data_IF_029554907812
#
_entry.id   IF_029554907812
#
_cell.length_a   1.000
_cell.length_b   1.000
_cell.length_c   1.000
_cell.angle_alpha   90.00
_cell.angle_beta   90.00
_cell.angle_gamma   90.00
#
_symmetry.space_group_name_H-M   'P 1'
#
loop_
_entity.id
_entity.type
_entity.pdbx_description
1 polymer ?
#
# COMPACT_ATOMS: atom_id res chain seq x y z
N UNK A 1 29.65 15.77 -12.26
CA UNK A 1 28.72 15.86 -12.85
C UNK A 1 28.53 16.29 -14.12
N UNK A 2 29.41 15.54 -14.87
CA UNK A 2 28.33 15.98 -16.29
C UNK A 2 28.75 14.13 -17.07
N UNK A 3 27.58 14.07 -17.63
CA UNK A 3 27.64 12.94 -18.60
C UNK A 3 26.66 11.58 -18.33
N UNK A 4 25.41 11.83 -18.26
CA UNK A 4 24.16 11.05 -18.68
C UNK A 4 22.80 11.46 -19.57
N UNK A 5 23.53 12.30 -20.33
CA UNK A 5 22.46 12.94 -21.37
C UNK A 5 22.75 12.42 -22.91
N UNK A 6 21.95 12.06 -23.40
CA UNK A 6 22.14 11.41 -24.86
C UNK A 6 22.20 9.56 -25.19
N UNK A 7 21.23 9.14 -24.69
CA UNK A 7 20.38 7.82 -25.67
C UNK A 7 19.42 7.12 -25.08
N UNK A 8 18.41 7.99 -24.53
CA UNK A 8 16.94 6.49 -24.31
C UNK A 8 16.02 7.21 -25.39
N UNK A 9 15.97 6.66 -26.52
CA UNK A 9 14.51 6.55 -27.11
C UNK A 9 13.29 6.53 -25.91
N UNK A 10 12.37 7.61 -26.04
CA UNK A 10 11.09 8.13 -25.14
C UNK A 10 10.09 6.59 -25.33
N UNK A 11 11.15 5.40 -24.95
CA UNK A 11 9.76 3.99 -24.58
C UNK A 11 9.23 4.48 -23.53
N UNK A 12 7.95 4.85 -23.17
CA UNK A 12 6.99 4.89 -21.55
C UNK A 12 6.31 3.62 -21.61
N UNK A 13 6.50 2.49 -21.02
CA UNK A 13 5.67 1.24 -20.95
C UNK A 13 4.19 1.89 -21.41
N UNK A 14 3.83 1.65 -21.56
CA UNK A 14 1.79 1.94 -21.39
C UNK A 14 1.26 1.78 -20.85
N UNK A 15 0.80 2.45 -19.95
CA UNK A 15 -0.57 2.09 -19.11
C UNK A 15 -1.76 2.00 -19.61
N UNK A 16 -2.02 0.65 -19.21
CA UNK A 16 -3.11 -0.18 -19.00
C UNK A 16 -4.71 0.82 -18.86
N UNK A 17 -5.69 0.76 -19.56
CA UNK A 17 -7.07 1.21 -18.75
C UNK A 17 -7.08 0.67 -17.69
N UNK A 18 -6.88 0.06 -17.22
CA UNK A 18 -7.03 -1.20 -15.18
C UNK A 18 -5.72 -0.18 -14.71
N UNK A 19 -5.01 0.56 -15.37
CA UNK A 19 -3.81 1.96 -14.51
C UNK A 19 -2.21 0.81 -14.42
N UNK A 20 -2.51 -0.44 -14.44
CA UNK A 20 -1.06 -0.88 -14.71
C UNK A 20 -0.18 -0.44 -15.63
N UNK A 21 0.81 -0.60 -15.50
CA UNK A 21 2.20 -0.78 -16.39
C UNK A 21 2.09 -2.12 -17.17
N UNK A 22 1.85 -1.86 -18.53
CA UNK A 22 1.90 -3.26 -19.53
C UNK A 22 3.56 -3.55 -19.96
N UNK A 23 4.66 -4.49 -19.03
CA UNK A 23 5.66 -4.84 -19.27
C UNK A 23 6.66 -5.81 -19.87
N UNK A 24 7.73 -5.65 -20.49
CA UNK A 24 8.48 -6.94 -20.74
C UNK A 24 8.48 -7.90 -19.58
N UNK A 25 8.47 -8.95 -19.75
CA UNK A 25 9.24 -10.04 -19.14
C UNK A 25 10.48 -9.69 -18.72
N UNK A 26 10.79 -9.48 -17.39
CA UNK A 26 11.96 -9.63 -16.36
C UNK A 26 12.88 -10.64 -16.61
N UNK A 27 13.97 -10.28 -16.38
CA UNK A 27 15.02 -11.63 -16.13
C UNK A 27 14.73 -12.28 -15.24
N UNK A 28 14.66 -13.54 -14.73
CA UNK A 28 14.44 -14.21 -13.53
C UNK A 28 15.07 -13.85 -12.44
N UNK A 29 14.56 -14.08 -10.70
CA UNK A 29 15.25 -13.54 -9.59
C UNK A 29 16.06 -14.44 -9.75
N UNK A 30 17.28 -14.40 -9.32
CA UNK A 30 18.27 -15.37 -8.52
C UNK A 30 18.20 -15.23 -6.98
N UNK A 31 17.37 -16.30 -5.97
CA UNK A 31 17.13 -15.73 -5.20
C UNK A 31 18.83 -16.47 -4.25
N UNK A 32 19.37 -17.48 -4.64
CA UNK A 32 20.69 -17.55 -4.06
C UNK A 32 21.97 -16.23 -3.60
N UNK A 33 21.54 -15.73 -5.00
CA UNK A 33 22.59 -14.64 -4.78
C UNK A 33 21.86 -13.28 -3.91
N UNK A 34 19.96 -13.44 -3.84
CA UNK A 34 19.57 -12.48 -3.16
C UNK A 34 19.89 -12.90 -1.65
N UNK A 35 19.85 -13.96 -1.31
CA UNK A 35 19.87 -14.50 0.08
C UNK A 35 21.83 -14.19 0.46
N UNK A 36 22.33 -14.23 -0.42
CA UNK A 36 23.83 -14.07 0.27
C UNK A 36 24.07 -12.25 0.25
N UNK A 37 23.13 -11.77 -0.35
CA UNK A 37 22.93 -9.98 -0.64
C UNK A 37 22.71 -9.45 0.95
N UNK A 38 21.34 -10.40 1.36
CA UNK A 38 20.94 -9.92 2.02
C UNK A 38 21.59 -9.69 3.77
N UNK A 39 23.06 -10.64 3.82
CA UNK A 39 23.56 -10.50 4.91
C UNK A 39 24.61 -9.27 4.82
N UNK A 40 24.52 -8.29 4.00
CA UNK A 40 25.05 -7.52 4.11
C UNK A 40 24.15 -6.38 4.61
N UNK A 41 23.22 -6.22 4.33
CA UNK A 41 22.13 -5.30 5.19
C UNK A 41 22.64 -4.93 6.30
N UNK A 42 22.44 -3.39 6.30
CA UNK A 42 22.51 -2.57 7.87
C UNK A 42 21.20 -2.12 7.91
N UNK A 43 20.34 -2.64 8.69
CA UNK A 43 19.45 -1.88 9.42
C UNK A 43 19.50 -1.01 10.77
N UNK A 44 18.12 -0.31 10.58
CA UNK A 44 18.49 0.85 11.59
C UNK A 44 17.25 1.01 12.40
N UNK A 45 17.17 0.85 13.88
CA UNK A 45 15.93 1.09 14.42
C UNK A 45 15.19 2.52 13.88
N UNK A 46 14.19 2.75 13.53
CA UNK A 46 13.67 3.82 13.10
C UNK A 46 12.97 4.95 14.12
N UNK A 47 12.45 4.05 15.12
CA UNK A 47 12.63 5.21 16.34
C UNK A 47 11.96 3.89 17.68
N UNK A 48 12.71 4.43 19.08
CA UNK A 48 11.95 3.98 20.52
C UNK A 48 10.76 3.31 20.69
N UNK A 49 10.48 1.93 20.36
CA UNK A 49 9.38 1.67 21.03
C UNK A 49 9.27 2.02 23.03
N UNK A 50 8.43 2.20 23.69
CA UNK A 50 8.86 2.26 25.47
C UNK A 50 8.86 1.01 25.74
N UNK A 51 8.08 -0.35 25.07
CA UNK A 51 8.09 -1.74 25.33
C UNK A 51 9.18 -2.67 24.54
N UNK A 52 10.02 -2.83 24.41
CA UNK A 52 11.19 -4.15 22.94
C UNK A 52 9.64 -5.25 23.05
N UNK A 53 9.57 -5.66 22.29
CA UNK A 53 8.87 -7.18 21.69
C UNK A 53 9.73 -7.97 21.73
N UNK A 54 9.58 -8.96 23.29
CA UNK A 54 10.56 -10.34 24.01
C UNK A 54 10.30 -11.46 22.72
N UNK A 55 8.93 -11.87 21.90
CA UNK A 55 8.85 -12.92 20.76
C UNK A 55 9.80 -13.29 19.88
N UNK A 56 10.86 -12.12 19.88
CA UNK A 56 11.78 -12.27 18.38
C UNK A 56 12.29 -10.92 17.53
N UNK A 57 12.24 -11.22 16.67
CA UNK A 57 12.70 -9.75 16.21
C UNK A 57 11.20 -9.18 15.48
N UNK A 58 11.17 -7.84 15.22
CA UNK A 58 10.33 -7.22 14.43
C UNK A 58 11.09 -6.41 13.30
N UNK A 59 10.74 -6.59 12.05
CA UNK A 59 11.30 -6.64 10.73
C UNK A 59 10.46 -5.92 9.97
N UNK A 60 10.71 -4.37 9.71
CA UNK A 60 9.97 -3.89 8.42
C UNK A 60 10.84 -3.25 7.66
N UNK A 61 10.30 -3.47 6.34
CA UNK A 61 10.81 -2.68 5.09
C UNK A 61 9.58 -1.82 4.25
N UNK A 62 9.77 -0.45 3.52
CA UNK A 62 9.15 0.02 3.65
C UNK A 62 9.93 0.45 2.09
N UNK A 63 9.17 0.70 0.95
CA UNK A 63 9.16 0.37 -0.59
C UNK A 63 8.16 1.53 -1.13
N UNK A 64 8.73 3.19 -1.21
CA UNK A 64 7.83 4.31 -1.64
C UNK A 64 8.90 4.51 -3.07
N UNK A 65 7.65 4.56 -4.00
CA UNK A 65 8.13 5.13 -5.32
C UNK A 65 7.72 6.52 -5.87
N UNK A 66 8.26 7.39 -6.45
CA UNK A 66 7.21 8.18 -7.02
C UNK A 66 8.01 8.36 -8.06
N UNK A 67 8.85 8.14 -8.98
CA UNK A 67 9.35 7.68 -10.50
C UNK A 67 9.91 9.16 -10.68
N UNK A 68 10.48 9.93 -10.13
CA UNK A 68 10.22 11.00 -9.90
C UNK A 68 11.42 11.54 -10.97
N UNK A 69 10.97 12.61 -11.60
CA UNK A 69 11.59 13.23 -13.49
C UNK A 69 11.36 12.10 -14.24
N UNK A 70 10.40 10.89 -14.16
CA UNK A 70 10.16 10.11 -15.50
C UNK A 70 8.76 10.29 -15.98
N UNK A 71 8.44 10.02 -17.06
CA UNK A 71 7.08 10.20 -17.73
C UNK A 71 6.04 9.18 -16.40
N UNK A 72 6.53 7.97 -15.71
CA UNK A 72 5.54 7.36 -15.27
C UNK A 72 5.57 7.60 -13.64
N UNK A 73 6.09 9.76 -13.36
CA UNK A 73 5.60 9.89 -12.56
C UNK A 73 4.46 9.91 -11.16
N UNK A 74 4.72 9.36 -9.58
CA UNK A 74 3.22 9.39 -9.07
C UNK A 74 3.98 10.58 -8.01
N UNK A 75 3.28 10.85 -7.18
CA UNK A 75 3.22 12.15 -6.30
C UNK A 75 3.31 11.73 -4.99
N UNK A 76 2.33 10.46 -4.50
CA UNK A 76 1.76 9.77 -2.92
C UNK A 76 3.03 8.89 -2.39
N UNK A 77 3.96 8.25 -3.32
CA UNK A 77 4.13 6.94 -2.81
C UNK A 77 5.05 7.08 -1.46
N UNK A 78 6.08 8.38 -1.50
CA UNK A 78 6.89 8.27 -0.52
C UNK A 78 6.43 8.75 0.93
N UNK A 79 5.29 9.80 0.46
CA UNK A 79 4.75 10.04 1.63
C UNK A 79 3.69 9.38 2.28
N UNK A 80 3.54 8.08 1.44
CA UNK A 80 2.77 6.80 1.70
C UNK A 80 3.56 5.67 2.87
N UNK A 81 4.86 5.82 2.76
CA UNK A 81 5.86 5.62 3.65
C UNK A 81 6.11 6.32 4.84
N UNK A 82 6.05 7.35 4.86
CA UNK A 82 6.13 8.45 5.53
C UNK A 82 4.89 8.14 6.41
N UNK A 83 3.57 8.55 5.93
CA UNK A 83 2.46 8.29 6.83
C UNK A 83 2.75 6.71 7.82
N UNK A 84 2.98 5.62 7.06
CA UNK A 84 2.92 4.26 7.25
C UNK A 84 4.19 4.35 8.89
N UNK A 85 5.12 4.88 8.59
CA UNK A 85 5.85 4.75 9.56
C UNK A 85 5.89 5.43 10.67
N UNK A 86 5.19 6.65 10.70
CA UNK A 86 4.64 7.94 11.46
C UNK A 86 3.55 7.16 12.51
N UNK A 87 2.75 6.11 11.31
CA UNK A 87 1.55 5.42 12.29
C UNK A 87 1.94 4.29 12.94
N UNK A 88 2.50 3.63 12.47
CA UNK A 88 3.70 2.31 13.59
C UNK A 88 3.94 3.19 14.78
N UNK A 89 5.00 3.98 14.70
CA UNK A 89 5.77 4.91 15.93
C UNK A 89 4.58 5.39 16.70
N UNK A 90 3.03 6.14 16.34
CA UNK A 90 2.37 6.55 17.28
C UNK A 90 1.59 5.60 17.90
N UNK A 91 1.34 4.44 17.06
CA UNK A 91 0.83 2.84 18.28
C UNK A 91 1.87 2.51 18.99
N UNK A 92 3.21 2.50 18.66
CA UNK A 92 4.45 2.10 19.52
C UNK A 92 4.79 0.64 19.42
N UNK A 93 4.70 0.32 17.94
CA UNK A 93 5.35 -0.73 17.25
C UNK A 93 6.45 -0.95 16.94
N UNK A 94 6.86 -1.70 17.74
CA UNK A 94 8.44 -2.36 18.09
C UNK A 94 9.12 -2.74 17.39
N UNK A 95 9.60 -1.88 16.35
CA UNK A 95 10.55 -2.36 15.23
C UNK A 95 11.63 -2.23 15.42
N UNK A 96 12.46 -3.60 15.56
CA UNK A 96 13.63 -3.27 16.01
C UNK A 96 14.91 -3.35 14.61
N UNK A 97 14.49 -3.58 13.88
CA UNK A 97 15.28 -3.86 12.47
C UNK A 97 14.37 -3.08 11.18
N UNK A 98 15.42 -1.72 10.37
CA UNK A 98 14.17 -1.20 9.23
C UNK A 98 14.95 -1.01 8.17
N UNK A 99 14.41 -1.12 6.94
CA UNK A 99 15.46 -0.63 5.85
C UNK A 99 13.89 0.27 5.43
N UNK A 100 14.58 1.52 4.51
CA UNK A 100 13.42 2.44 3.70
C UNK A 100 14.03 2.03 2.69
N UNK A 101 13.15 2.12 1.33
CA UNK A 101 13.78 2.66 0.16
C UNK A 101 12.90 3.14 -0.64
N UNK A 102 13.67 4.24 -1.08
CA UNK A 102 12.53 5.33 -1.57
C UNK A 102 13.30 6.31 -2.67
N UNK A 103 12.25 6.81 -3.46
CA UNK A 103 13.55 7.90 -4.67
C UNK A 103 13.49 9.14 -3.93
N UNK A 104 13.48 9.46 -2.46
CA UNK A 104 13.92 10.62 -2.20
C UNK A 104 15.00 10.63 -0.73
N UNK A 105 16.25 10.82 -1.02
CA UNK A 105 17.55 10.23 -0.11
C UNK A 105 17.02 11.65 0.69
N UNK A 106 16.22 12.55 0.65
CA UNK A 106 16.00 13.10 2.26
C UNK A 106 15.29 12.96 3.21
N UNK A 107 14.48 11.23 2.80
CA UNK A 107 13.65 10.81 3.90
C UNK A 107 14.38 10.31 4.99
N UNK A 108 13.80 10.34 6.31
CA UNK A 108 13.88 10.23 7.38
C UNK A 108 14.66 8.31 7.68
N UNK A 109 15.78 7.97 7.72
CA UNK A 109 16.35 6.17 8.20
C UNK A 109 16.20 5.82 6.51
N UNK A 110 16.43 6.81 5.02
CA UNK A 110 16.80 6.32 4.07
C UNK A 110 18.26 5.78 3.96
N UNK A 111 17.46 3.61 3.70
CA UNK A 111 18.74 3.12 3.16
C UNK A 111 19.27 2.66 1.68
N UNK A 112 17.93 3.23 0.79
CA UNK A 112 18.87 3.31 -0.63
C UNK A 112 17.45 3.72 -1.64
N UNK A 113 18.14 3.86 -2.78
CA UNK A 113 16.98 3.87 -3.97
C UNK A 113 16.64 2.52 -4.46
N UNK A 114 14.70 2.46 -4.51
CA UNK A 114 14.51 1.44 -4.94
C UNK A 114 14.59 1.04 -6.20
N UNK A 115 15.76 0.31 -6.67
CA UNK A 115 16.45 -0.26 -7.76
C UNK A 115 15.51 -1.91 -7.85
N UNK A 116 16.15 -2.12 -8.77
CA UNK A 116 15.34 -3.88 -9.48
C UNK A 116 16.15 -4.34 -8.02
N UNK A 117 17.79 -4.70 -8.53
CA UNK A 117 18.72 -5.27 -7.50
C UNK A 117 18.40 -4.98 -6.04
N UNK A 118 18.24 -3.63 -5.31
CA UNK A 118 18.52 -2.99 -4.26
C UNK A 118 16.84 -3.80 -3.23
N UNK A 119 15.19 -3.53 -4.32
CA UNK A 119 14.16 -4.05 -3.90
C UNK A 119 14.65 -5.80 -3.63
N UNK A 120 15.14 -6.64 -4.79
CA UNK A 120 14.76 -8.26 -4.79
C UNK A 120 16.05 -8.18 -3.23
N UNK A 121 17.55 -7.78 -3.10
CA UNK A 121 17.96 -7.66 -2.12
C UNK A 121 17.53 -7.67 -0.54
N UNK A 122 16.91 -6.35 -0.48
CA UNK A 122 15.80 -5.97 0.27
C UNK A 122 14.77 -6.79 1.03
N UNK A 123 14.52 -7.22 0.15
CA UNK A 123 12.83 -8.45 0.27
C UNK A 123 13.54 -9.99 0.80
N UNK A 124 14.94 -10.25 0.08
CA UNK A 124 15.46 -11.51 1.01
C UNK A 124 16.08 -11.05 2.02
N UNK A 125 16.08 -9.97 2.64
CA UNK A 125 16.80 -10.04 3.97
C UNK A 125 15.68 -9.73 4.66
N UNK A 126 14.88 -8.55 4.25
CA UNK A 126 13.53 -9.35 5.46
C UNK A 126 12.93 -10.51 5.75
N UNK A 127 13.11 -11.72 5.43
CA UNK A 127 13.11 -12.95 5.27
C UNK A 127 14.38 -13.48 5.52
N UNK A 128 15.44 -13.59 5.94
CA UNK A 128 17.09 -13.64 6.17
C UNK A 128 16.98 -14.46 7.49
N UNK A 129 17.48 -15.39 7.37
CA UNK A 129 17.83 -16.65 9.17
C UNK A 129 15.70 -16.09 10.29
N UNK A 130 14.94 -15.85 9.81
CA UNK A 130 13.50 -15.58 10.02
C UNK A 130 13.23 -17.03 10.84
N UNK A 131 12.83 -16.80 12.08
CA UNK A 131 12.40 -18.01 13.56
C UNK A 131 11.06 -17.90 13.73
N UNK A 132 10.82 -18.74 14.09
CA UNK A 132 9.13 -18.72 15.19
C UNK A 132 9.44 -17.83 16.24
N UNK A 133 9.16 -16.76 16.06
CA UNK A 133 9.02 -15.53 17.13
C UNK A 133 8.70 -14.08 16.23
N UNK A 134 9.46 -14.36 15.30
CA UNK A 134 9.50 -13.27 14.08
C UNK A 134 8.40 -12.46 13.58
N UNK A 135 8.15 -11.26 13.82
CA UNK A 135 7.02 -10.22 13.23
C UNK A 135 7.75 -9.28 11.80
N UNK A 136 7.21 -9.72 10.67
CA UNK A 136 7.27 -8.65 9.35
C UNK A 136 6.45 -7.88 9.28
N UNK A 137 7.14 -6.58 8.85
CA UNK A 137 6.20 -5.44 8.14
C UNK A 137 6.71 -5.15 6.75
N UNK A 138 5.70 -5.22 5.75
CA UNK A 138 6.59 -5.18 4.41
C UNK A 138 5.26 -3.83 3.51
N UNK A 139 5.30 -2.76 3.62
CA UNK A 139 4.77 -1.57 3.00
C UNK A 139 5.77 -1.01 1.57
N UNK A 140 4.97 -1.44 0.20
CA UNK A 140 4.58 -1.09 -0.86
C UNK A 140 4.14 -0.01 -1.55
N UNK A 141 4.25 1.26 -1.78
CA UNK A 141 3.56 2.14 -2.97
C UNK A 141 4.02 2.32 -4.01
N UNK A 142 3.54 2.26 -5.28
CA UNK A 142 4.17 2.42 -6.21
C UNK A 142 3.38 2.22 -7.74
N UNK A 143 4.04 2.48 -8.52
CA UNK A 143 3.31 1.40 -9.85
C UNK A 143 3.37 0.25 -9.52
N UNK A 144 1.96 -0.70 -9.91
CA UNK A 144 1.58 -2.55 -10.51
C UNK A 144 2.24 -1.98 -12.08
N UNK A 145 2.18 -3.44 -12.23
CA UNK A 145 2.46 -3.69 -14.02
C UNK A 145 1.73 -5.62 -14.15
N UNK A 146 2.06 -5.63 -15.38
CA UNK A 146 1.60 -6.71 -15.48
C UNK A 146 2.21 -7.13 -16.50
N UNK A 147 2.59 -8.54 -17.34
CA UNK A 147 3.51 -9.08 -18.55
C UNK A 147 3.01 -10.35 -19.25
N UNK A 148 2.97 -10.45 -20.19
CA UNK A 148 2.24 -11.57 -20.90
C UNK A 148 2.25 -12.51 -19.93
N UNK A 149 1.53 -14.19 -19.60
CA UNK A 149 2.08 -14.98 -19.02
C UNK A 149 2.73 -16.02 -19.84
N UNK A 150 3.54 -17.15 -19.60
CA UNK A 150 4.11 -17.79 -20.29
C UNK A 150 3.18 -18.94 -20.84
N UNK A 151 2.21 -19.03 -19.98
CA UNK A 151 0.80 -19.81 -20.65
C UNK A 151 0.76 -21.18 -19.67
N UNK A 152 1.54 -20.93 -18.76
CA UNK A 152 1.80 -22.03 -17.73
C UNK A 152 0.84 -22.19 -16.58
N UNK A 153 -0.27 -21.12 -16.63
CA UNK A 153 -1.18 -20.97 -15.37
C UNK A 153 -2.66 -20.59 -16.47
N UNK A 154 -4.08 -20.84 -15.45
CA UNK A 154 -5.20 -20.31 -16.57
C UNK A 154 -5.27 -18.87 -16.86
N UNK A 155 -3.90 -18.05 -16.04
CA UNK A 155 -3.85 -16.19 -16.37
C UNK A 155 -3.03 -16.18 -17.09
N UNK A 156 -3.95 -15.42 -18.14
CA UNK A 156 -2.93 -14.56 -19.36
C UNK A 156 -1.98 -13.43 -18.78
N UNK A 157 -2.15 -13.21 -17.67
CA UNK A 157 -0.65 -11.66 -17.27
C UNK A 157 -0.85 -12.04 -15.88
N UNK A 158 0.80 -12.25 -16.02
CA UNK A 158 1.48 -12.26 -14.61
C UNK A 158 1.52 -10.61 -13.83
N UNK A 159 1.40 -10.39 -12.43
CA UNK A 159 1.52 -9.07 -12.27
C UNK A 159 2.73 -9.43 -11.58
N UNK A 160 3.19 -7.60 -11.55
CA UNK A 160 4.72 -7.65 -11.47
C UNK A 160 4.62 -5.89 -10.27
N UNK A 161 5.83 -5.49 -9.70
CA UNK A 161 6.72 -4.78 -8.78
C UNK A 161 6.86 -3.86 -10.03
N UNK A 162 7.21 -2.68 -9.64
CA UNK A 162 7.75 -1.57 -10.78
C UNK A 162 9.01 -0.81 -9.76
N UNK A 163 10.62 -1.57 -10.30
CA UNK A 163 11.33 -0.62 -9.63
C UNK A 163 11.65 0.57 -10.39
N UNK A 164 12.32 1.47 -9.75
CA UNK A 164 12.60 2.85 -10.31
C UNK A 164 13.83 2.37 -11.35
N UNK A 165 14.23 1.75 -11.77
CA UNK A 165 14.71 1.60 -12.76
C UNK A 165 14.38 0.18 -13.90
N UNK A 166 13.15 -0.08 -13.63
CA UNK A 166 12.35 -1.22 -14.49
C UNK A 166 12.16 -0.98 -16.28
N UNK A 167 12.57 0.31 -16.57
CA UNK A 167 12.84 0.24 -18.25
C UNK A 167 14.31 0.02 -18.48
N UNK A 168 15.23 -0.59 -17.25
CA UNK A 168 16.74 -0.79 -17.84
C UNK A 168 16.84 -2.18 -17.07
N UNK A 169 16.78 -2.87 -16.36
CA UNK A 169 16.49 -4.03 -15.58
C UNK A 169 15.13 -4.57 -15.24
N UNK A 170 14.16 -4.21 -15.75
CA UNK A 170 13.02 -4.82 -15.62
C UNK A 170 11.94 -4.79 -14.78
N UNK A 171 11.01 -5.69 -14.32
CA UNK A 171 9.76 -5.49 -13.24
C UNK A 171 10.63 -6.44 -12.50
N UNK A 172 9.50 -7.20 -11.04
CA UNK A 172 9.70 -7.87 -9.79
C UNK A 172 8.60 -8.60 -10.19
N UNK A 173 8.26 -10.10 -10.91
CA UNK A 173 6.93 -10.83 -11.14
C UNK A 173 6.32 -11.47 -9.38
N UNK A 174 5.31 -11.28 -9.37
CA UNK A 174 4.48 -12.04 -8.61
C UNK A 174 4.86 -13.84 -7.76
N UNK A 175 5.11 -14.35 -8.77
CA UNK A 175 6.32 -15.48 -8.52
C UNK A 175 7.25 -15.43 -7.90
N UNK A 176 7.84 -14.61 -8.11
CA UNK A 176 9.58 -14.12 -8.05
C UNK A 176 9.35 -13.57 -6.05
N UNK A 177 8.13 -12.87 -5.78
CA UNK A 177 7.51 -12.40 -4.93
C UNK A 177 7.28 -13.22 -3.74
N UNK A 178 6.33 -14.53 -4.24
CA UNK A 178 5.44 -15.60 -3.29
C UNK A 178 7.37 -16.55 -2.95
N UNK A 179 7.97 -16.77 -4.08
CA UNK A 179 9.09 -17.15 -3.60
C UNK A 179 10.40 -17.15 -2.88
N UNK A 180 10.59 -15.63 -2.91
CA UNK A 180 11.48 -15.15 -2.36
C UNK A 180 10.92 -14.62 -0.98
N UNK A 181 9.65 -14.16 -0.90
CA UNK A 181 9.34 -13.91 0.41
C UNK A 181 8.29 -15.00 1.41
N UNK A 182 7.68 -15.60 0.66
CA UNK A 182 6.70 -16.55 1.51
C UNK A 182 6.64 -18.23 1.57
N UNK A 183 6.96 -18.44 0.23
CA UNK A 183 7.07 -20.07 -0.20
C UNK A 183 7.74 -20.92 0.90
N UNK A 184 9.00 -20.13 1.94
CA UNK A 184 10.00 -20.71 2.62
C UNK A 184 9.57 -20.44 4.26
N UNK A 185 8.66 -19.45 4.40
CA UNK A 185 8.45 -19.18 6.12
C UNK A 185 8.15 -20.24 6.53
N UNK A 186 8.67 -20.19 7.92
CA UNK A 186 8.62 -21.68 9.14
C UNK A 186 7.39 -20.98 9.81
N UNK A 187 7.11 -21.78 10.47
CA UNK A 187 5.77 -21.84 11.03
C UNK A 187 6.01 -20.65 12.44
N UNK A 188 4.89 -20.30 12.75
CA UNK A 188 5.62 -19.56 13.87
C UNK A 188 5.43 -17.38 13.16
N UNK A 189 6.46 -17.61 12.07
CA UNK A 189 6.53 -16.05 11.68
C UNK A 189 5.54 -15.52 11.07
N UNK A 190 5.26 -14.22 11.65
CA UNK A 190 4.07 -13.59 10.84
C UNK A 190 4.36 -12.56 10.00
N UNK A 191 3.95 -12.46 9.06
CA UNK A 191 4.12 -10.96 8.35
C UNK A 191 3.01 -10.20 7.92
N UNK A 192 2.55 -9.39 7.57
CA UNK A 192 1.69 -8.27 7.44
C UNK A 192 2.00 -7.03 6.15
N UNK A 193 1.50 -7.66 5.51
CA UNK A 193 1.67 -6.48 3.80
C UNK A 193 0.50 -5.40 3.54
N UNK A 194 1.14 -4.61 3.43
CA UNK A 194 0.12 -3.07 2.72
C UNK A 194 0.95 -2.47 1.20
N UNK A 195 -0.10 -2.99 0.38
CA UNK A 195 0.74 -2.97 -0.83
C UNK A 195 -0.76 -1.86 -1.44
N UNK A 196 -0.21 -0.73 -2.10
CA UNK A 196 -0.66 0.63 -2.50
C UNK A 196 -0.12 0.40 -3.92
N UNK A 197 -1.38 -0.36 -4.90
CA UNK A 197 -0.84 -0.49 -6.34
C UNK A 197 -1.80 -0.80 -6.37
N UNK A 198 -2.29 -0.70 -8.63
CA UNK A 198 -3.51 -1.33 -8.79
C UNK A 198 -3.03 -2.81 -9.10
N UNK A 199 -4.43 -3.35 -9.04
CA UNK A 199 -4.52 -5.17 -8.70
C UNK A 199 -3.11 -5.51 -7.56
N UNK A 200 -2.76 -5.26 -6.98
CA UNK A 200 -2.19 -5.70 -5.88
C UNK A 200 -2.87 -6.83 -5.22
N UNK A 201 -3.76 -7.31 -5.28
CA UNK A 201 -4.49 -8.51 -4.63
C UNK A 201 -4.02 -9.69 -4.59
N UNK A 202 -3.33 -9.93 -6.33
CA UNK A 202 -2.62 -11.07 -6.69
C UNK A 202 -1.24 -10.85 -6.02
N UNK A 203 -0.81 -9.99 -6.17
CA UNK A 203 0.70 -9.49 -6.20
C UNK A 203 1.57 -10.80 -5.05
N UNK A 204 0.86 -10.66 -4.52
CA UNK A 204 1.88 -12.11 -3.39
C UNK A 204 1.11 -13.37 -3.49
N UNK A 205 0.46 -13.85 -4.54
CA UNK A 205 -0.02 -14.98 -5.11
C UNK A 205 -0.23 -15.80 -4.15
N UNK A 206 -1.12 -15.24 -2.97
CA UNK A 206 -1.75 -16.07 -1.55
C UNK A 206 -3.11 -16.84 -1.95
N UNK A 207 -3.43 -17.49 -1.02
CA UNK A 207 -4.43 -18.78 -1.67
C UNK A 207 -5.97 -18.40 -1.10
N UNK A 208 -5.88 -17.27 -0.46
CA UNK A 208 -7.26 -17.23 0.66
C UNK A 208 -7.41 -15.69 0.07
N UNK A 209 -8.63 -15.30 -0.58
CA UNK A 209 -8.60 -13.68 -0.79
C UNK A 209 -10.18 -13.39 0.58
N UNK A 210 -10.39 -12.30 0.47
CA UNK A 210 -11.57 -11.67 0.89
C UNK A 210 -11.94 -9.92 0.67
N UNK A 211 -12.81 -9.75 -0.23
CA UNK A 211 -13.19 -8.14 -0.85
C UNK A 211 -14.53 -8.04 -0.09
N UNK A 212 -14.32 -6.89 0.84
CA UNK A 212 -15.36 -6.14 1.26
C UNK A 212 -16.23 -5.14 0.45
N UNK A 213 -16.84 -5.85 -0.88
CA UNK A 213 -17.46 -4.97 -1.80
C UNK A 213 -18.60 -4.63 -1.10
N UNK A 214 -19.35 -3.84 -2.05
CA UNK A 214 -20.39 -2.80 -1.37
C UNK A 214 -21.42 -3.93 -1.03
N UNK A 215 -22.00 -5.00 -1.30
CA UNK A 215 -22.69 -5.76 -0.66
C UNK A 215 -22.64 -6.92 0.34
N UNK A 216 -21.85 -6.70 1.40
CA UNK A 216 -20.57 -6.74 2.53
C UNK A 216 -21.07 -6.16 3.40
N UNK A 217 -21.86 -6.46 4.88
CA UNK A 217 -22.68 -5.38 5.63
C UNK A 217 -22.61 -6.32 7.29
N UNK A 218 -22.02 -4.93 8.26
CA UNK A 218 -21.81 -5.56 9.33
C UNK A 218 -22.98 -6.68 10.25
N UNK A 219 -24.14 -6.48 10.24
CA UNK A 219 -25.25 -7.44 10.37
C UNK A 219 -25.14 -8.25 9.84
N UNK A 220 -24.57 -8.64 8.82
CA UNK A 220 -24.81 -10.16 8.69
C UNK A 220 -23.43 -10.86 8.41
N UNK A 221 -23.82 -12.16 9.35
CA UNK A 221 -22.88 -13.34 9.55
C UNK A 221 -22.88 -14.21 8.51
N UNK A 222 -21.74 -14.81 8.32
CA UNK A 222 -21.59 -16.09 7.20
C UNK A 222 -20.44 -15.50 6.68
N UNK A 223 -19.57 -14.24 6.49
CA UNK A 223 -18.59 -14.16 5.84
C UNK A 223 -17.32 -14.99 5.96
N UNK A 224 -16.73 -15.38 4.66
CA UNK A 224 -15.33 -16.26 4.74
C UNK A 224 -14.63 -15.71 3.90
N UNK A 225 -13.46 -16.14 3.75
CA UNK A 225 -12.12 -16.05 2.84
C UNK A 225 -12.72 -16.98 1.72
N UNK A 226 -12.31 -16.39 0.47
CA UNK A 226 -12.74 -17.71 -0.63
C UNK A 226 -11.32 -17.84 -0.56
N UNK A 227 -11.27 -19.42 -1.61
CA UNK A 227 -9.93 -20.20 -1.63
C UNK A 227 -9.74 -19.67 -2.74
N UNK A 228 -8.85 -18.64 -3.39
CA UNK A 228 -8.73 -17.96 -4.70
C UNK A 228 -7.56 -18.97 -6.03
N UNK A 229 -6.51 -19.68 -4.94
CA UNK A 229 -5.63 -20.64 -5.10
C UNK A 229 -5.65 -21.64 -4.89
N UNK A 230 -4.95 -22.59 -5.66
CA UNK A 230 -4.95 -24.63 -4.73
C UNK A 230 -3.60 -24.82 -4.98
N UNK A 231 -2.83 -24.11 -4.58
CA UNK A 231 -1.24 -24.10 -4.44
C UNK A 231 -0.69 -22.62 -3.83
N UNK A 232 0.54 -22.52 -4.27
CA UNK A 232 1.32 -21.49 -3.01
C UNK A 232 0.78 -21.33 -1.58
N UNK A 233 1.13 -22.10 -0.90
CA UNK A 233 0.60 -22.42 0.63
C UNK A 233 2.17 -22.44 1.12
N UNK A 234 1.99 -21.75 2.56
CA UNK A 234 3.12 -21.38 3.56
C UNK A 234 3.06 -21.88 5.00
N UNK A 235 4.40 -22.22 5.81
CA UNK A 235 3.69 -22.40 7.02
C UNK A 235 3.97 -21.28 8.07
N UNK A 236 4.38 -19.98 7.33
CA UNK A 236 4.02 -18.80 7.83
C UNK A 236 2.92 -17.85 7.88
N UNK A 237 2.23 -17.20 8.82
CA UNK A 237 1.18 -16.54 8.97
C UNK A 237 1.09 -15.17 7.93
N UNK A 238 0.59 -15.27 6.37
CA UNK A 238 0.85 -13.78 5.99
C UNK A 238 -0.12 -13.16 5.67
N UNK A 239 -0.54 -12.07 5.48
CA UNK A 239 -1.82 -11.15 5.48
C UNK A 239 -1.35 -10.36 4.90
N UNK A 240 -1.89 -9.59 3.56
CA UNK A 240 -2.14 -8.64 3.10
C UNK A 240 -3.30 -7.40 3.18
N UNK A 241 -2.99 -6.68 3.00
CA UNK A 241 -4.24 -5.66 3.00
C UNK A 241 -3.81 -4.80 1.23
N UNK A 242 -5.02 -4.77 0.76
CA UNK A 242 -4.99 -4.07 -0.81
C UNK A 242 -6.16 -3.41 -0.95
N UNK A 243 -6.31 -2.17 -2.40
CA UNK A 243 -7.49 -1.71 -2.56
C UNK A 243 -7.47 -2.50 -4.02
N UNK A 244 -8.84 -2.78 -4.25
CA UNK A 244 -9.37 -3.35 -5.56
C UNK A 244 -10.57 -2.53 -5.59
N UNK A 245 -10.85 -2.35 -7.30
CA UNK A 245 -12.28 -1.74 -7.60
C UNK A 245 -13.18 -2.97 -7.09
N UNK A 246 -14.69 -2.24 -6.79
CA UNK A 246 -15.65 -2.87 -6.29
C UNK A 246 -16.52 -3.45 -7.72
N UNK A 247 -16.03 -2.48 -8.82
CA UNK A 247 -16.70 -3.17 -10.21
C UNK A 247 -16.37 -4.30 -10.65
N UNK A 248 -15.37 -5.07 -9.85
CA UNK A 248 -15.29 -6.32 -10.55
C UNK A 248 -14.56 -6.49 -12.17
N UNK A 249 -14.32 -5.49 -12.78
CA UNK A 249 -14.00 -4.98 -13.91
C UNK A 249 -12.77 -4.11 -13.98
N UNK A 250 -11.59 -4.57 -13.94
CA UNK A 250 -10.35 -3.82 -14.28
C UNK A 250 -10.31 -3.22 -14.94
N UNK A 251 -11.25 -2.38 -16.12
CA UNK A 251 -11.36 -2.18 -17.18
C UNK A 251 -11.02 -0.46 -17.34
N UNK A 252 -11.39 -0.18 -16.11
CA UNK A 252 -11.73 1.85 -16.87
C UNK A 252 -11.53 2.04 -14.97
N UNK A 253 -10.74 2.66 -14.88
CA UNK A 253 -10.45 4.35 -14.15
C UNK A 253 -9.02 4.09 -13.16
N UNK A 254 -8.48 4.98 -13.54
CA UNK A 254 -6.91 5.26 -12.87
C UNK A 254 -7.31 5.04 -10.91
N UNK A 255 -6.30 4.40 -10.81
CA UNK A 255 -6.14 4.01 -9.21
C UNK A 255 -6.22 5.20 -8.62
N UNK A 256 -6.60 6.39 -7.77
CA UNK A 256 -5.68 7.38 -6.94
C UNK A 256 -4.83 6.37 -5.66
N UNK A 257 -3.66 6.71 -6.31
CA UNK A 257 -2.59 5.89 -5.22
C UNK A 257 -2.65 6.33 -3.89
N UNK A 258 -2.64 5.74 -2.61
CA UNK A 258 -2.50 5.98 -1.09
C UNK A 258 -3.87 5.68 -0.42
N UNK A 259 -4.55 4.95 -1.53
CA UNK A 259 -6.22 4.56 -0.64
C UNK A 259 -5.27 3.14 0.33
N UNK A 260 -5.18 2.34 0.04
CA UNK A 260 -4.97 1.07 0.92
C UNK A 260 -4.22 1.58 2.07
N UNK A 261 -2.93 2.26 2.15
CA UNK A 261 -2.44 3.11 3.28
C UNK A 261 -2.65 4.11 3.97
N UNK A 262 -4.11 4.93 3.65
CA UNK A 262 -4.46 5.64 4.41
C UNK A 262 -5.84 5.44 4.91
N UNK A 263 -6.52 3.66 4.54
CA UNK A 263 -7.11 2.84 5.25
C UNK A 263 -6.74 2.04 5.94
N UNK A 264 -5.59 1.26 5.70
CA UNK A 264 -4.83 1.02 7.13
C UNK A 264 -4.40 1.44 8.23
N UNK A 265 -3.50 2.96 7.90
CA UNK A 265 -3.44 3.86 8.94
C UNK A 265 -4.60 4.10 9.83
N UNK A 266 -5.55 4.71 9.29
CA UNK A 266 -6.29 5.01 10.56
C UNK A 266 -7.24 3.68 11.11
N UNK A 267 -7.04 2.57 10.43
CA UNK A 267 -7.57 1.32 11.00
C UNK A 267 -6.76 1.03 12.32
N UNK A 268 -5.55 0.82 11.93
CA UNK A 268 -4.61 0.87 13.28
C UNK A 268 -4.54 2.20 14.15
N UNK A 269 -4.69 3.45 13.99
CA UNK A 269 -5.33 4.15 14.63
C UNK A 269 -6.48 4.23 15.70
N UNK A 270 -7.55 3.78 14.73
CA UNK A 270 -9.17 4.16 15.18
C UNK A 270 -9.57 2.73 16.01
N UNK A 271 -9.37 1.75 15.35
CA UNK A 271 -9.69 0.39 15.37
C UNK A 271 -8.93 -0.71 16.69
N UNK A 272 -8.30 -0.44 17.28
CA UNK A 272 -7.69 -1.25 18.41
C UNK A 272 -9.13 -1.93 19.46
N UNK A 273 -8.95 -3.17 19.00
CA UNK A 273 -9.63 -4.01 19.57
C UNK A 273 -11.03 -4.72 18.51
N UNK A 274 -10.68 -3.97 17.04
CA UNK A 274 -11.78 -4.45 16.32
C UNK A 274 -11.97 -5.63 15.74
N UNK A 275 -12.58 -6.32 15.32
CA UNK A 275 -12.27 -7.46 14.41
C UNK A 275 -11.91 -6.91 13.14
N UNK A 276 -11.06 -7.96 12.50
CA UNK A 276 -11.04 -8.03 10.71
C UNK A 276 -12.16 -7.56 9.73
N UNK A 277 -13.27 -8.06 10.32
CA UNK A 277 -14.39 -7.45 9.43
C UNK A 277 -14.70 -6.03 9.64
N UNK A 278 -14.65 -6.00 10.68
CA UNK A 278 -15.08 -4.10 11.19
C UNK A 278 -14.39 -3.24 10.65
N UNK A 279 -12.94 -3.37 10.81
CA UNK A 279 -11.50 -2.81 10.42
C UNK A 279 -11.98 -2.53 8.40
N UNK A 280 -12.36 -3.74 7.94
CA UNK A 280 -12.20 -3.57 6.33
C UNK A 280 -13.63 -2.75 5.95
N UNK A 281 -14.65 -2.84 7.13
CA UNK A 281 -15.76 -2.21 6.59
C UNK A 281 -16.58 -0.74 6.63
N UNK A 282 -15.17 -0.30 7.99
CA UNK A 282 -15.06 1.32 8.33
C UNK A 282 -13.86 1.90 7.24
N UNK A 283 -13.19 0.81 6.41
CA UNK A 283 -12.00 0.98 5.57
C UNK A 283 -13.28 1.74 4.52
N UNK A 284 -13.69 0.64 3.82
CA UNK A 284 -14.55 0.91 2.79
C UNK A 284 -15.17 1.86 3.06
N UNK A 285 -15.91 2.62 4.14
CA UNK A 285 -16.65 3.91 4.66
C UNK A 285 -16.04 4.76 4.25
N UNK A 286 -14.53 4.99 4.69
CA UNK A 286 -13.47 6.19 4.62
C UNK A 286 -13.15 6.00 3.54
N UNK A 287 -13.24 5.43 2.27
CA UNK A 287 -12.38 5.29 1.19
C UNK A 287 -13.69 6.23 -0.03
N UNK A 288 -14.81 5.00 1.03
CA UNK A 288 -16.05 6.28 -0.13
C UNK A 288 -16.35 7.66 0.29
N UNK A 289 -15.90 7.63 1.39
CA UNK A 289 -16.26 9.28 1.91
C UNK A 289 -15.15 10.49 1.40
N UNK A 290 -13.93 9.61 1.02
CA UNK A 290 -13.17 10.90 0.55
C UNK A 290 -13.01 10.37 -0.97
N UNK A 291 -14.42 9.46 -1.43
CA UNK A 291 -14.57 9.73 -2.87
C UNK A 291 -13.41 9.06 -3.88
N UNK A 292 -13.12 7.81 -2.98
CA UNK A 292 -12.24 6.33 -3.65
C UNK A 292 -12.77 5.59 -4.04
N UNK A 293 -12.89 5.23 -5.52
CA UNK A 293 -13.94 3.74 -5.73
C UNK A 293 -13.15 2.73 -5.18
N UNK A 294 -11.96 2.49 -4.83
CA UNK A 294 -11.39 1.42 -4.08
C UNK A 294 -12.63 0.77 -2.86
N UNK A 295 -12.49 -0.38 -3.23
CA UNK A 295 -12.67 -1.29 -1.97
C UNK A 295 -11.52 -2.14 -1.40
N UNK A 296 -11.32 -2.60 0.20
CA UNK A 296 -10.00 -2.46 0.96
C UNK A 296 -10.28 -4.13 0.42
N UNK A 297 -9.63 -4.84 0.23
CA UNK A 297 -9.19 -6.25 -0.04
C UNK A 297 -8.15 -7.32 0.83
N UNK A 298 -8.32 -8.26 1.24
CA UNK A 298 -7.53 -8.94 2.45
C UNK A 298 -7.08 -10.27 1.40
N UNK A 299 -5.52 -10.67 1.78
CA UNK A 299 -5.67 -11.72 1.33
C UNK A 299 -4.47 -12.36 2.16
N UNK A 300 -4.45 -14.20 2.29
CA UNK A 300 -3.90 -14.82 3.56
C UNK A 300 -3.00 -15.76 3.09
N UNK A 301 -2.14 -16.89 3.62
CA UNK A 301 -1.82 -17.86 3.54
C UNK A 301 -2.45 -18.83 3.93
N UNK A 302 -3.76 -18.27 5.11
CA UNK A 302 -4.83 -19.48 5.51
C UNK A 302 -5.82 -18.48 5.54
N UNK A 303 -6.95 -19.56 6.00
CA UNK A 303 -7.88 -19.06 6.13
C UNK A 303 -8.12 -18.24 7.17
N UNK A 304 -8.65 -16.93 7.24
CA UNK A 304 -8.63 -16.13 9.09
C UNK A 304 -10.00 -16.36 9.25
N UNK A 305 -10.10 -15.88 10.33
CA UNK A 305 -11.60 -15.69 11.03
C UNK A 305 -11.78 -14.36 10.86
N UNK A 306 -12.68 -13.82 10.16
CA UNK A 306 -12.68 -12.18 9.92
C UNK A 306 -13.36 -11.78 11.43
N UNK A 307 -14.28 -12.41 12.09
CA UNK A 307 -14.63 -12.30 13.04
C UNK A 307 -13.90 -12.06 14.22
N UNK A 308 -12.68 -12.21 14.49
CA UNK A 308 -11.53 -12.39 15.39
C UNK A 308 -10.50 -10.88 15.14
N UNK A 309 -10.61 -10.48 16.70
CA UNK A 309 -9.66 -9.00 16.76
C UNK A 309 -8.50 -9.13 15.54
N UNK A 310 -7.82 -8.17 15.08
CA UNK A 310 -6.57 -7.85 14.47
C UNK A 310 -5.62 -7.57 15.26
N UNK A 311 -4.29 -8.07 15.17
CA UNK A 311 -2.83 -7.76 15.66
C UNK A 311 -2.01 -7.92 14.74
N UNK A 312 -1.01 -7.10 14.46
CA UNK A 312 0.09 -6.50 14.08
C UNK A 312 0.96 -7.76 14.61
N UNK A 313 0.80 -8.34 15.95
CA UNK A 313 1.33 -9.71 16.52
C UNK A 313 0.42 -10.96 16.91
N UNK A 314 1.44 -12.18 16.93
CA UNK A 314 0.87 -13.38 17.02
C UNK A 314 0.73 -13.64 15.56
N UNK A 315 -0.19 -15.43 15.85
CA UNK A 315 -0.54 -15.84 14.80
C UNK A 315 -1.84 -15.23 14.55
N UNK A 316 -2.14 -15.43 13.29
CA UNK A 316 -3.47 -15.27 12.69
C UNK A 316 -4.64 -16.03 13.37
N UNK A 317 -6.03 -15.69 13.75
CA UNK A 317 -7.18 -16.54 14.32
C UNK A 317 -7.66 -17.12 12.76
N UNK A 318 -7.27 -18.13 12.89
CA UNK A 318 -7.65 -18.88 11.16
C UNK A 318 -9.23 -19.60 11.77
N UNK A 319 -9.45 -19.90 10.50
CA UNK A 319 -10.89 -20.32 10.34
C UNK A 319 -10.48 -21.67 9.93
N UNK A 320 -11.30 -22.45 11.16
CA UNK A 320 -11.30 -24.19 11.43
C UNK A 320 -12.40 -24.86 10.47
N UNK A 321 -13.07 -24.20 10.30
CA UNK A 321 -14.02 -24.69 9.15
C UNK A 321 -13.92 -24.87 7.59
N UNK A 322 -12.96 -23.82 7.74
CA UNK A 322 -11.85 -23.87 6.05
C UNK A 322 -10.09 -24.69 6.25
N UNK A 323 -9.94 -24.80 7.08
CA UNK A 323 -8.48 -25.53 7.59
C UNK A 323 -8.53 -26.73 6.52
N UNK A 324 -9.78 -27.59 6.22
CA UNK A 324 -9.63 -28.38 5.17
C UNK A 324 -8.87 -28.01 3.97
N UNK A 325 -9.22 -27.01 3.57
CA UNK A 325 -8.83 -26.07 2.36
C UNK A 325 -7.00 -26.50 2.01
N UNK A 326 -6.33 -26.31 3.36
CA UNK A 326 -4.67 -26.09 3.88
C UNK A 326 -4.55 -27.76 3.36
N UNK A 327 -3.23 -27.82 2.69
CA UNK A 327 -2.22 -29.13 2.51
C UNK A 327 -2.01 -29.45 4.57
N UNK A 328 -2.00 -30.74 4.83
CA UNK A 328 -1.42 -31.08 6.03
C UNK A 328 -0.30 -30.63 6.43
N UNK A 329 0.94 -30.78 5.22
CA UNK A 329 1.82 -29.84 5.64
C UNK A 329 2.12 -28.54 6.09
N UNK A 330 1.18 -28.12 5.61
CA UNK A 330 1.21 -26.44 6.25
C UNK A 330 0.48 -25.95 6.96
N UNK A 331 -0.11 -27.12 8.08
CA UNK A 331 -1.08 -26.73 8.87
C UNK A 331 -0.70 -26.92 10.56
N UNK A 332 0.86 -27.31 10.56
CA UNK A 332 1.79 -27.82 11.67
C UNK A 332 1.81 -26.52 12.83
N UNK A 333 1.41 -26.91 13.94
CA UNK A 333 1.96 -25.37 14.64
C UNK A 333 3.30 -25.19 14.52
N UNK A 334 3.50 -23.93 15.35
CA UNK A 334 4.99 -23.06 15.39
C UNK A 334 5.65 -24.32 16.32
N UNK A 335 6.49 -24.89 16.24
CA UNK A 335 7.58 -25.61 17.07
C UNK A 335 7.21 -25.71 18.41
N UNK A 336 7.42 -26.56 19.82
CA UNK A 336 6.98 -25.97 21.11
C UNK A 336 8.36 -25.47 21.69
N UNK A 337 7.45 -24.39 22.87
CA UNK A 337 8.03 -23.09 23.45
C UNK A 337 7.74 -22.16 23.15
N UNK A 338 6.65 -22.11 21.95
CA UNK A 338 5.75 -21.38 21.86
C UNK A 338 4.80 -21.16 23.28
N UNK A 339 5.42 -21.02 23.69
CA UNK A 339 4.34 -20.75 25.12
C UNK A 339 3.56 -19.74 25.01
N UNK A 340 2.09 -19.94 25.43
CA UNK A 340 1.22 -18.66 25.53
C UNK A 340 1.60 -17.14 26.79
N UNK A 341 2.82 -17.27 26.66
CA UNK A 341 3.46 -16.03 26.90
C UNK A 341 4.01 -15.65 25.74
N UNK A 342 3.63 -15.52 24.53
CA UNK A 342 4.04 -14.88 23.19
C UNK A 342 2.62 -14.37 22.80
N UNK A 343 1.66 -14.89 22.90
CA UNK A 343 0.45 -14.12 22.39
C UNK A 343 0.40 -13.21 23.89
N UNK A 344 1.25 -12.45 23.98
CA UNK A 344 1.53 -11.43 24.15
C UNK A 344 -0.09 -10.68 23.76
N UNK A 345 -1.03 -10.41 24.80
CA UNK A 345 -1.70 -9.06 24.34
C UNK A 345 -0.60 -7.91 23.92
N UNK A 346 -1.38 -6.93 22.34
CA UNK A 346 -0.05 -6.10 22.54
C UNK A 346 0.44 -4.98 22.91
N UNK A 347 1.36 -5.03 23.82
CA UNK A 347 2.00 -4.48 24.47
C UNK A 347 1.27 -3.25 25.08
N UNK A 348 0.73 -3.29 26.46
CA UNK A 348 -0.75 -2.43 27.11
C UNK A 348 -0.61 -0.82 26.67
N UNK A 349 0.71 -0.28 25.85
CA UNK A 349 0.49 0.90 25.30
C UNK A 349 -0.04 0.63 24.02
N UNK A 350 -0.98 -0.47 23.68
CA UNK A 350 -1.87 -0.59 22.37
C UNK A 350 -3.65 -0.13 22.96
N UNK A 351 -3.31 0.46 24.26
CA UNK A 351 -4.69 1.38 24.68
C UNK A 351 -4.02 2.74 24.16
N UNK A 352 -4.90 3.24 23.44
CA UNK A 352 -5.13 4.84 23.33
C UNK A 352 -5.78 5.26 24.28
N UNK A 353 -5.83 6.35 25.07
CA UNK A 353 -5.84 7.03 25.74
C UNK A 353 -7.24 7.63 25.49
N UNK A 354 -8.49 7.37 26.21
CA UNK A 354 -9.89 7.61 25.73
C UNK A 354 -9.88 8.30 24.73
N UNK A 355 -11.09 8.22 24.03
CA UNK A 355 -10.67 9.34 23.08
C UNK A 355 -10.95 10.81 23.45
N UNK A 356 -10.12 11.26 23.60
CA UNK A 356 -9.80 12.79 23.61
C UNK A 356 -11.13 12.97 22.65
N UNK A 357 -12.69 13.79 23.40
CA UNK A 357 -13.63 14.03 22.53
C UNK A 357 -13.33 15.31 21.98
N UNK A 358 -12.86 15.78 20.95
CA UNK A 358 -12.40 16.55 20.24
C UNK A 358 -13.91 17.49 20.32
N UNK A 359 -13.99 18.10 21.15
CA UNK A 359 -15.48 19.10 21.45
C UNK A 359 -15.10 19.64 20.12
N UNK A 360 -15.28 19.87 18.99
CA UNK A 360 -15.25 20.86 17.82
C UNK A 360 -16.25 22.32 18.50
N UNK A 361 -15.78 22.98 18.96
CA UNK A 361 -16.24 24.32 19.19
C UNK A 361 -17.36 24.93 18.07
N UNK A 362 -18.67 24.99 18.66
CA UNK A 362 -19.85 25.14 17.63
C UNK A 362 -19.36 26.49 17.22
N UNK A 363 -19.14 26.66 15.45
CA UNK A 363 -19.34 27.51 14.88
C UNK A 363 -19.95 28.67 14.62
N UNK A 364 -18.91 29.57 15.96
CA UNK A 364 -19.92 31.13 15.63
C UNK A 364 -19.11 31.87 14.29
N UNK A 365 -20.58 31.70 13.39
CA UNK A 365 -20.52 32.54 12.51
C UNK A 365 -20.58 33.91 12.90
N UNK A 366 -19.43 34.66 11.97
CA UNK A 366 -19.62 36.23 12.25
C UNK A 366 -19.37 36.40 10.79
N UNK A 367 -20.44 37.04 10.55
CA UNK A 367 -20.76 37.98 8.98
C UNK A 367 -19.81 38.16 7.85
N UNK A 368 -20.45 37.20 6.81
CA UNK A 368 -19.97 37.46 5.84
C UNK A 368 -20.38 38.92 4.84
N UNK A 369 -19.78 39.58 4.15
CA UNK A 369 -20.22 41.16 3.72
C UNK A 369 -21.00 40.83 2.36
N UNK A 370 -22.16 41.61 2.63
CA UNK A 370 -23.70 41.36 1.48
C UNK A 370 -23.16 42.26 0.49
N UNK A 371 -23.18 41.33 -0.79
CA UNK A 371 -23.33 42.34 -2.36
C UNK A 371 -24.88 41.84 -2.50
N UNK A 372 -25.04 43.41 -3.13
CA UNK A 372 -26.84 43.14 -3.74
C UNK A 372 -27.08 41.62 -4.69
N UNK A 373 -28.37 41.78 -4.61
CA UNK A 373 -28.81 40.99 -5.96
C UNK A 373 -29.02 41.34 -7.16
N UNK A 374 -28.71 40.89 -8.40
CA UNK A 374 -28.99 40.85 -9.69
C UNK A 374 -30.55 41.23 -10.19
N UNK A 375 -30.91 42.29 -10.92
CA UNK A 375 -32.20 42.35 -11.06
C UNK A 375 -32.61 41.03 -12.07
N UNK A 376 -34.29 40.82 -12.33
CA UNK A 376 -34.60 39.86 -12.56
C UNK A 376 -35.06 40.09 -14.16
N UNK A 377 -34.63 40.03 -15.20
CA UNK A 377 -35.10 40.11 -16.60
C UNK A 377 -36.28 38.85 -17.04
N UNK A 378 -37.11 39.24 -18.23
CA UNK A 378 -38.33 38.32 -18.27
C UNK A 378 -38.24 36.71 -18.75
N UNK A 379 -39.20 35.77 -18.86
CA UNK A 379 -38.99 34.85 -19.50
C UNK A 379 -39.77 34.97 -20.71
N UNK A 380 -39.14 34.20 -21.75
CA UNK A 380 -39.28 33.43 -22.98
C UNK A 380 -39.83 32.59 -23.09
N UNK A 381 -40.64 31.89 -23.66
CA UNK A 381 -41.22 30.28 -23.91
C UNK A 381 -40.91 30.15 -25.16
N UNK A 382 -39.80 28.69 -25.00
CA UNK A 382 -39.82 27.96 -26.31
C UNK A 382 -40.36 27.21 -26.85
N UNK A 383 -41.20 27.03 -27.47
CA UNK A 383 -41.89 25.76 -28.26
C UNK A 383 -40.68 24.95 -29.08
N UNK A 384 -41.19 23.70 -28.96
CA UNK A 384 -40.68 22.66 -30.56
C UNK A 384 -41.20 22.56 -31.25
N UNK A 385 -39.93 22.78 -32.30
CA UNK A 385 -40.14 21.82 -33.62
C UNK A 385 -38.82 22.25 -34.59
N UNK A 386 -37.92 21.20 -35.08
CA UNK A 386 -37.39 20.79 -36.18
C UNK A 386 -36.19 22.12 -36.92
N UNK A 387 -35.56 21.37 -37.22
CA UNK A 387 -34.39 20.14 -38.35
C UNK A 387 -32.85 20.28 -37.98
N UNK A 388 -32.35 18.95 -38.35
CA UNK A 388 -31.51 19.14 -38.35
C UNK A 388 -29.99 19.60 -39.16
N UNK A 389 -28.68 19.78 -38.79
CA UNK A 389 -28.02 20.33 -39.54
C UNK A 389 -26.45 20.01 -39.16
N UNK A 390 -26.12 19.61 -40.32
CA UNK A 390 -24.90 18.91 -40.45
C UNK A 390 -23.26 19.88 -40.40
N UNK A 391 -22.20 19.91 -39.75
CA UNK A 391 -21.04 20.34 -39.92
C UNK A 391 -19.77 19.63 -39.58
N UNK A 392 -18.95 20.06 -41.35
CA UNK A 392 -18.00 19.22 -41.59
C UNK A 392 -16.89 19.83 -40.78
N UNK A 393 -15.98 19.24 -40.49
CA UNK A 393 -14.47 19.79 -40.28
C UNK A 393 -13.46 19.54 -41.14
N UNK A 394 -12.71 20.88 -40.79
CA UNK A 394 -11.52 21.44 -41.97
C UNK A 394 -10.55 22.45 -41.03
N UNK A 395 -9.64 21.42 -40.52
CA UNK A 395 -8.47 22.05 -40.19
C UNK A 395 -7.30 23.02 -40.82
N UNK A 396 -7.21 24.30 -40.20
CA UNK A 396 -5.99 25.00 -40.56
C UNK A 396 -6.09 26.35 -39.31
N UNK A 397 -4.90 25.96 -38.50
CA UNK A 397 -3.23 27.11 -38.60
C UNK A 397 -4.00 28.12 -36.99
N UNK A 398 -3.68 27.85 -35.78
CA UNK A 398 -3.30 29.21 -34.86
C UNK A 398 -1.91 28.94 -34.61
N UNK A 399 -1.69 30.09 -34.66
CA UNK A 399 -0.06 30.81 -34.22
C UNK A 399 -0.10 30.69 -32.66
N UNK A 400 1.82 30.52 -32.23
CA UNK A 400 2.19 30.02 -31.05
C UNK A 400 2.33 31.58 -30.55
N UNK A 401 1.91 32.23 -28.75
CA UNK A 401 1.91 32.84 -28.31
C UNK A 401 3.41 34.03 -28.08
N UNK A 402 4.15 35.27 -28.39
CA UNK A 402 5.19 35.54 -27.93
C UNK A 402 5.70 35.50 -26.57
N UNK A 403 7.27 35.09 -26.51
CA UNK A 403 7.73 35.40 -25.00
C UNK A 403 7.87 36.71 -24.19
N UNK A 404 7.57 36.46 -23.08
CA UNK A 404 8.21 37.42 -22.26
C UNK A 404 7.52 37.61 -20.66
N UNK A 405 8.31 37.97 -19.82
CA UNK A 405 7.87 38.64 -18.39
C UNK A 405 7.03 37.99 -17.32
N UNK A 406 7.93 37.36 -16.44
CA UNK A 406 7.85 36.75 -14.98
C UNK A 406 7.65 38.10 -14.19
N UNK A 407 6.39 38.11 -13.42
CA UNK A 407 6.33 38.75 -12.29
C UNK A 407 6.99 38.30 -10.81
N UNK A 408 7.59 39.04 -10.16
CA UNK A 408 8.51 38.53 -8.85
C UNK A 408 7.69 37.76 -7.80
N UNK A 409 8.71 37.39 -6.98
CA UNK A 409 7.55 36.30 -5.87
C UNK A 409 7.46 37.22 -4.58
N UNK A 410 6.57 36.77 -4.02
CA UNK A 410 5.79 37.18 -3.23
C UNK A 410 6.90 36.51 -1.97
N UNK A 411 7.19 37.34 -0.03
CA UNK A 411 8.40 36.45 0.10
C UNK A 411 7.10 35.48 0.84
N UNK A 412 7.53 34.36 1.69
CA UNK A 412 7.19 33.41 1.91
C UNK A 412 7.40 33.81 3.42
N UNK A 413 6.33 32.82 4.42
CA UNK A 413 6.59 33.25 6.04
C UNK A 413 7.94 32.77 6.66
N UNK A 414 8.21 33.77 7.42
CA UNK A 414 9.63 32.93 8.53
C UNK A 414 9.27 32.50 9.34
N UNK A 415 9.33 30.87 9.45
CA UNK A 415 9.77 30.20 10.73
C UNK A 415 10.47 30.80 11.45
N UNK A 416 9.84 30.83 12.88
CA UNK A 416 11.16 31.47 13.71
C UNK A 416 11.66 30.17 14.31
N UNK A 417 12.97 30.56 15.55
CA UNK A 417 14.01 29.71 15.23
C UNK A 417 13.29 29.24 16.95
N UNK A 418 13.50 28.29 17.22
CA UNK A 418 13.88 27.57 18.82
C UNK A 418 15.06 26.92 18.77
N UNK A 419 16.25 28.10 19.82
CA UNK A 419 17.10 27.41 20.75
C UNK A 419 16.93 28.35 21.52
N UNK A 420 17.61 27.94 22.66
CA UNK A 420 17.92 28.08 24.30
C UNK A 420 16.30 28.64 25.08
N UNK A 421 16.55 27.85 26.02
CA UNK A 421 16.49 28.06 27.06
C UNK A 421 17.21 27.32 27.63
N UNK A 422 18.50 27.47 28.94
CA UNK A 422 19.15 26.28 29.93
C UNK A 422 18.89 27.07 31.54
N UNK A 423 18.84 26.63 32.46
CA UNK A 423 18.93 26.72 33.71
C UNK A 423 17.38 27.19 34.17
N UNK A 424 16.75 26.97 35.38
CA UNK A 424 17.44 26.24 36.76
C UNK A 424 16.95 25.06 37.05
#
# INVERSE_FOLDING_TARGET
>A
MIGLGMLVGSLVAPVLANGLLKVDRPKPVNYAQAHQEAQTVRPVIPYRAPVPYTGGRVRALFIGINYTGTKSALRGCVNDCFTMLGTLQQIKFPISECCVLVDDPKFPNFTAYPTRDNMIKYLAWLVHDVRPGDVLFLHYSGHGGQTKSKGDREEAYDQCLIPLDYMQKGSILDDDLFNLLIRNLPAGVRMTCVFDCCHSATMLDLPFSFIASSNVSSGQQGYYMKQVRRDNFSNGDVLMFSGCDDAGTSADVGSVGGAATQAFTWALLNTAGLNIMDILLKTREILRQKKYKQVPQLTASKPINLYKPFSLFGMLNQDQQQMHHVPQQYQAPPPGQYNNQYQQAPPQSYQQPPPQQQQYPPAQYSGAPTYPPPQQQPQYNYNNNAPPAQYNYNPQSVPPPPPGGYPQALPGPQYGNYNQYNSL
#
